data_IF_022663854848
#
_entry.id   IF_022663854848
#
_cell.length_a   1.000
_cell.length_b   1.000
_cell.length_c   1.000
_cell.angle_alpha   90.00
_cell.angle_beta   90.00
_cell.angle_gamma   90.00
#
_symmetry.space_group_name_H-M   'P 1'
#
loop_
_entity.id
_entity.type
_entity.pdbx_description
1 polymer ?
#
# COMPACT_ATOMS: atom_id res chain seq x y z
N UNK A 1 9.64 38.38 36.96
CA UNK A 1 9.56 38.18 35.48
C UNK A 1 10.47 37.05 35.10
N UNK A 2 10.95 36.56 35.37
CA UNK A 2 11.91 35.67 35.23
C UNK A 2 11.70 34.22 35.45
N UNK A 3 10.64 33.50 35.99
CA UNK A 3 10.25 32.60 36.34
C UNK A 3 9.56 31.75 35.62
N UNK A 4 8.40 32.62 35.02
CA UNK A 4 7.07 32.32 34.43
C UNK A 4 7.80 31.91 32.93
N UNK A 5 8.93 32.69 31.89
CA UNK A 5 9.64 32.26 30.87
C UNK A 5 10.34 30.91 31.18
N UNK A 6 10.67 30.32 31.93
CA UNK A 6 11.37 29.10 31.81
C UNK A 6 10.70 28.01 32.02
N UNK A 7 8.78 28.28 32.32
CA UNK A 7 8.36 27.23 32.63
C UNK A 7 7.52 27.02 31.50
N UNK A 8 7.10 28.13 30.83
CA UNK A 8 6.67 27.90 29.23
C UNK A 8 7.81 27.04 28.00
N UNK A 9 9.02 28.05 28.20
CA UNK A 9 10.02 27.15 27.49
C UNK A 9 10.07 25.81 27.92
N UNK A 10 9.97 25.10 28.93
CA UNK A 10 10.26 24.00 29.63
C UNK A 10 8.93 23.24 29.20
N UNK A 11 7.70 23.63 28.51
CA UNK A 11 6.22 23.14 28.05
C UNK A 11 6.69 23.09 26.91
N UNK A 12 7.05 23.83 26.28
CA UNK A 12 7.59 24.18 24.68
C UNK A 12 8.34 22.81 24.37
N UNK A 13 9.44 22.56 24.87
CA UNK A 13 10.35 22.00 24.81
C UNK A 13 9.69 20.38 25.22
N UNK A 14 9.38 20.03 26.03
CA UNK A 14 8.29 19.21 26.43
C UNK A 14 7.52 18.58 24.92
N UNK A 15 6.34 19.76 24.59
CA UNK A 15 5.62 19.43 23.60
C UNK A 15 6.42 18.76 22.08
N UNK A 16 7.64 19.88 22.00
CA UNK A 16 8.64 19.74 20.83
C UNK A 16 9.10 17.83 20.94
N UNK A 17 10.00 18.07 22.32
CA UNK A 17 10.47 16.79 22.37
C UNK A 17 9.01 15.43 22.15
N UNK A 18 7.15 15.22 22.62
CA UNK A 18 6.62 14.95 22.09
C UNK A 18 5.58 14.71 20.96
N UNK A 19 6.34 15.95 19.93
CA UNK A 19 6.07 15.97 18.89
C UNK A 19 7.14 15.74 17.43
N UNK A 20 8.17 14.77 18.14
CA UNK A 20 8.82 14.17 17.01
C UNK A 20 8.11 12.68 17.29
N UNK A 21 7.43 12.22 15.83
CA UNK A 21 6.42 11.47 15.67
C UNK A 21 7.37 10.00 15.51
N UNK A 22 7.50 9.52 16.89
CA UNK A 22 8.50 8.14 16.52
C UNK A 22 8.03 7.81 15.47
N UNK A 23 9.57 8.04 14.95
CA UNK A 23 9.46 6.97 13.58
C UNK A 23 8.90 5.43 13.68
N UNK A 24 7.86 5.27 12.53
CA UNK A 24 7.39 3.94 12.70
C UNK A 24 8.72 3.41 12.01
N UNK A 25 8.11 1.49 12.58
CA UNK A 25 9.46 0.47 12.84
C UNK A 25 9.72 0.40 11.12
N UNK A 26 8.59 0.80 9.96
CA UNK A 26 9.67 0.87 8.47
C UNK A 26 10.32 2.01 8.51
N UNK A 27 10.38 3.21 9.01
CA UNK A 27 11.14 3.93 8.99
C UNK A 27 12.49 4.16 9.82
N UNK A 28 12.72 2.76 11.10
CA UNK A 28 13.85 3.04 11.74
C UNK A 28 14.42 1.35 10.47
N UNK A 29 15.66 1.62 10.28
CA UNK A 29 16.43 0.46 9.67
C UNK A 29 16.61 -0.94 10.32
N UNK A 30 15.39 -1.37 10.21
CA UNK A 30 14.93 -2.52 10.81
C UNK A 30 15.52 -3.53 9.63
N UNK A 31 15.79 -5.01 10.53
CA UNK A 31 16.22 -5.94 9.37
C UNK A 31 14.82 -6.92 9.15
N UNK A 32 15.06 -7.12 7.84
CA UNK A 32 13.88 -8.36 6.78
C UNK A 32 13.19 -8.73 8.06
N UNK A 33 13.70 -9.39 9.14
CA UNK A 33 12.63 -10.41 10.14
C UNK A 33 12.24 -9.91 11.13
N UNK A 34 13.02 -8.43 11.37
CA UNK A 34 11.58 -7.42 12.11
C UNK A 34 10.06 -7.20 11.26
N UNK A 35 10.82 -6.45 9.99
CA UNK A 35 10.26 -6.19 9.03
C UNK A 35 8.31 -7.41 9.18
N UNK A 36 9.06 -8.18 8.36
CA UNK A 36 7.64 -8.95 8.40
C UNK A 36 6.75 -9.17 9.46
N UNK A 37 7.32 -9.12 11.16
CA UNK A 37 6.33 -9.26 12.18
C UNK A 37 5.52 -7.98 12.90
N UNK A 38 6.46 -6.96 12.10
CA UNK A 38 5.41 -5.87 12.83
C UNK A 38 5.28 -4.25 12.07
N UNK A 39 5.65 -4.41 10.80
CA UNK A 39 4.83 -3.47 10.06
C UNK A 39 3.57 -3.36 9.96
N UNK A 40 3.22 -2.34 10.19
CA UNK A 40 1.66 -1.99 9.62
C UNK A 40 1.36 -2.67 11.01
N UNK A 41 1.60 -2.47 12.35
CA UNK A 41 1.03 -2.70 13.38
C UNK A 41 1.88 -2.35 14.55
N UNK A 42 2.06 -1.42 14.32
CA UNK A 42 3.06 -0.23 14.92
C UNK A 42 2.28 -0.06 16.60
N UNK A 43 0.97 0.13 16.10
CA UNK A 43 0.13 0.67 17.03
C UNK A 43 -0.94 -0.60 17.44
N UNK A 44 -1.24 -0.57 19.03
CA UNK A 44 -2.19 -1.67 19.18
C UNK A 44 -3.86 -1.15 18.52
N UNK A 45 -4.62 -1.99 18.50
CA UNK A 45 -6.28 -1.17 18.69
C UNK A 45 -6.52 -0.72 19.10
N UNK A 46 -7.55 0.95 18.92
CA UNK A 46 -7.47 1.70 19.45
C UNK A 46 -8.90 1.32 20.49
N UNK A 47 -9.63 0.31 20.18
CA UNK A 47 -10.89 0.30 20.65
C UNK A 47 -10.67 -0.86 21.83
N UNK A 48 -10.19 -2.04 21.26
CA UNK A 48 -9.75 -2.98 22.11
C UNK A 48 -8.55 -3.21 22.67
N UNK A 49 -7.42 -2.70 22.45
CA UNK A 49 -5.94 -2.61 22.59
C UNK A 49 -5.20 -4.01 22.47
N UNK A 50 -6.20 -4.53 21.53
CA UNK A 50 -5.68 -5.93 20.87
C UNK A 50 -3.72 -5.45 20.14
N UNK A 51 -2.93 -6.38 20.41
CA UNK A 51 -1.84 -6.42 19.41
C UNK A 51 -1.49 -6.64 18.21
N UNK A 52 -2.41 -7.96 18.04
CA UNK A 52 -3.09 -8.71 16.54
C UNK A 52 -4.17 -7.91 16.00
N UNK A 53 -4.23 -7.71 14.37
CA UNK A 53 -4.55 -6.89 13.98
C UNK A 53 -6.01 -7.90 13.38
N UNK A 54 -7.30 -7.03 14.13
CA UNK A 54 -8.28 -7.37 14.10
C UNK A 54 -8.81 -7.99 12.80
N UNK A 55 -9.84 -8.78 12.48
CA UNK A 55 -10.14 -8.97 11.36
C UNK A 55 -11.53 -8.34 10.83
N UNK A 56 -11.15 -7.31 9.98
CA UNK A 56 -12.31 -6.48 10.08
C UNK A 56 -13.48 -7.06 8.68
N UNK A 57 -14.00 -8.25 9.05
CA UNK A 57 -15.15 -8.58 7.74
C UNK A 57 -16.33 -7.71 7.87
N UNK A 58 -16.40 -6.95 6.47
CA UNK A 58 -17.07 -6.03 6.44
C UNK A 58 -16.91 -4.89 5.20
N UNK A 59 -17.94 -4.77 4.77
CA UNK A 59 -17.98 -4.51 3.19
C UNK A 59 -17.82 -2.80 2.86
N UNK A 60 -18.48 -2.47 4.36
CA UNK A 60 -18.56 -0.44 4.33
C UNK A 60 -19.03 -0.19 5.67
N UNK A 61 -18.48 1.25 5.71
CA UNK A 61 -17.93 1.97 7.07
C UNK A 61 -19.23 3.28 7.08
N UNK A 62 -19.56 3.58 8.23
CA UNK A 62 -20.67 4.68 8.68
C UNK A 62 -19.68 5.95 8.75
N UNK A 63 -20.46 6.87 8.53
CA UNK A 63 -19.81 8.34 8.51
C UNK A 63 -20.89 8.86 9.71
N UNK A 64 -20.13 9.61 10.22
CA UNK A 64 -20.93 10.54 11.55
C UNK A 64 -21.45 11.72 11.15
N UNK A 65 -21.61 11.89 10.04
CA UNK A 65 -22.45 12.75 8.97
C UNK A 65 -22.06 13.23 7.86
N UNK A 66 -23.14 13.57 6.96
CA UNK A 66 -22.99 14.32 5.60
C UNK A 66 -21.46 15.02 5.13
N UNK A 67 -21.13 15.67 6.09
CA UNK A 67 -20.17 16.66 5.70
C UNK A 67 -18.56 15.61 5.94
N UNK A 68 -18.38 14.80 6.85
CA UNK A 68 -17.20 13.71 6.97
C UNK A 68 -17.52 12.92 5.61
N UNK A 69 -18.51 12.46 5.42
CA UNK A 69 -18.70 11.56 4.07
C UNK A 69 -17.96 12.64 2.74
N UNK A 70 -18.44 13.14 2.66
CA UNK A 70 -18.00 14.28 1.36
C UNK A 70 -16.17 14.55 1.63
N UNK A 71 -16.18 15.02 2.67
CA UNK A 71 -14.47 14.91 2.93
C UNK A 71 -13.98 13.50 2.65
N UNK A 72 -13.97 12.48 3.35
CA UNK A 72 -13.44 10.89 3.13
C UNK A 72 -13.37 10.92 1.50
N UNK A 73 -14.65 11.10 0.85
CA UNK A 73 -14.65 11.15 -0.63
C UNK A 73 -14.13 11.77 -1.42
N UNK A 74 -13.86 13.00 -0.94
CA UNK A 74 -12.86 14.02 -1.43
C UNK A 74 -11.14 14.27 -1.36
N UNK A 75 -10.92 12.86 -0.37
CA UNK A 75 -9.40 12.30 0.14
C UNK A 75 -9.00 13.41 1.03
N UNK A 76 -10.01 14.48 1.56
CA UNK A 76 -9.37 15.50 2.65
C UNK A 76 -9.31 15.09 3.74
N UNK A 77 -10.05 13.76 4.25
CA UNK A 77 -10.10 13.17 5.51
C UNK A 77 -9.62 11.57 5.28
N UNK A 78 -8.62 11.05 5.62
CA UNK A 78 -8.28 9.62 5.28
C UNK A 78 -8.97 8.60 6.21
N UNK A 79 -9.30 7.63 6.05
CA UNK A 79 -9.54 6.66 6.18
C UNK A 79 -10.32 5.81 5.32
N UNK A 80 -11.29 4.81 5.92
CA UNK A 80 -12.31 3.36 5.21
C UNK A 80 -13.28 4.22 4.98
N UNK A 81 -13.68 3.76 3.51
CA UNK A 81 -15.21 3.77 3.30
C UNK A 81 -15.64 2.63 2.67
N UNK A 82 -15.15 1.61 2.23
CA UNK A 82 -15.78 0.27 1.42
C UNK A 82 -14.98 -0.51 1.40
N UNK A 83 -14.61 -1.70 2.26
CA UNK A 83 -13.72 -2.56 1.81
C UNK A 83 -13.29 -3.24 0.54
N UNK A 84 -13.78 -2.65 -0.38
CA UNK A 84 -13.23 -2.67 -1.90
C UNK A 84 -11.95 -1.98 -1.95
N UNK A 85 -12.17 -0.96 -1.05
CA UNK A 85 -11.23 0.33 -1.51
C UNK A 85 -10.08 0.33 -0.63
N UNK A 86 -10.89 0.04 0.76
CA UNK A 86 -9.80 0.24 2.13
C UNK A 86 -10.52 -0.78 3.06
N UNK A 87 -9.44 -1.86 3.58
CA UNK A 87 -10.01 -2.37 4.70
C UNK A 87 -8.65 -2.46 5.58
N UNK A 88 -8.90 -2.01 6.97
CA UNK A 88 -7.59 -2.18 7.86
C UNK A 88 -6.98 -3.30 7.84
N UNK A 89 -7.28 -4.58 7.83
CA UNK A 89 -6.67 -6.03 7.86
C UNK A 89 -5.93 -5.65 6.62
N UNK A 90 -6.59 -5.69 5.32
CA UNK A 90 -5.59 -5.75 4.48
C UNK A 90 -4.76 -4.24 4.54
N UNK A 91 -5.02 -3.37 4.97
CA UNK A 91 -4.18 -1.71 4.71
C UNK A 91 -2.29 -2.68 5.89
N UNK A 92 -2.66 -3.42 7.06
CA UNK A 92 -1.27 -4.27 7.13
C UNK A 92 -0.84 -4.67 6.58
N UNK A 93 -1.25 -5.73 5.50
CA UNK A 93 -0.83 -6.68 4.72
C UNK A 93 0.26 -5.72 3.52
N UNK A 94 -0.80 -4.58 2.60
CA UNK A 94 -0.21 -3.88 2.23
C UNK A 94 1.08 -3.17 2.29
N UNK A 95 1.05 -2.46 3.37
CA UNK A 95 2.06 -1.47 4.18
C UNK A 95 3.43 -2.45 4.62
N UNK A 96 3.19 -3.83 4.91
CA UNK A 96 3.81 -5.04 5.04
C UNK A 96 4.79 -5.49 4.25
N UNK A 97 4.33 -5.48 2.83
CA UNK A 97 5.04 -6.00 1.90
C UNK A 97 5.35 -4.87 1.11
N UNK A 98 4.85 -3.90 1.08
CA UNK A 98 5.75 -2.20 0.61
C UNK A 98 7.01 -2.45 1.38
N UNK A 99 7.24 -2.36 2.46
CA UNK A 99 8.06 -2.21 3.41
C UNK A 99 9.41 -3.72 3.05
N UNK A 100 8.93 -4.47 2.74
CA UNK A 100 9.65 -5.96 2.45
C UNK A 100 10.45 -5.70 1.67
N UNK A 101 9.83 -5.48 0.30
CA UNK A 101 10.03 -5.38 -0.87
C UNK A 101 10.77 -3.78 -1.49
N UNK A 102 10.62 -3.18 -0.11
CA UNK A 102 11.54 -1.34 -0.12
C UNK A 102 10.29 -0.52 -1.14
N UNK A 103 9.24 -1.30 -1.26
CA UNK A 103 8.38 -0.40 -2.54
C UNK A 103 7.56 1.21 -1.51
N UNK A 104 7.28 2.01 -2.21
CA UNK A 104 6.47 3.18 -1.71
C UNK A 104 4.97 2.92 -1.07
N UNK A 105 4.58 1.82 -2.00
CA UNK A 105 2.99 1.15 -1.63
C UNK A 105 2.91 -0.05 -2.01
N UNK A 106 1.38 -0.73 -2.02
CA UNK A 106 1.12 -2.10 -2.38
C UNK A 106 -0.08 -1.96 -2.52
N UNK A 107 -0.98 -2.92 -2.93
CA UNK A 107 -1.93 -3.28 -3.18
C UNK A 107 -2.59 -4.53 -3.54
N UNK A 108 -3.13 -5.01 -2.05
CA UNK A 108 -3.67 -6.58 -2.46
C UNK A 108 -5.11 -6.31 -3.15
N UNK A 109 -4.68 -7.69 -4.15
CA UNK A 109 -5.86 -8.40 -4.77
C UNK A 109 -6.37 -9.49 -4.66
N UNK A 110 -6.94 -10.51 -5.65
CA UNK A 110 -7.61 -11.30 -5.10
C UNK A 110 -6.83 -12.83 -5.64
N UNK A 111 -5.97 -11.94 -6.42
CA UNK A 111 -4.70 -13.68 -7.55
C UNK A 111 -3.52 -13.11 -7.61
N UNK A 112 -2.32 -13.58 -8.01
CA UNK A 112 -1.77 -13.14 -8.91
C UNK A 112 -1.73 -13.03 -10.31
N UNK A 113 -2.81 -13.29 -10.72
CA UNK A 113 -3.15 -12.96 -12.18
C UNK A 113 -3.37 -12.13 -12.32
N UNK A 114 -4.54 -11.42 -11.65
CA UNK A 114 -5.17 -10.03 -11.00
C UNK A 114 -4.20 -9.14 -10.78
N UNK A 115 -3.38 -9.38 -10.13
CA UNK A 115 -1.79 -8.48 -9.86
C UNK A 115 -1.12 -8.63 -11.19
N UNK A 116 -0.92 -8.98 -12.08
CA UNK A 116 -0.61 -8.80 -13.29
C UNK A 116 -1.17 -8.23 -14.29
N UNK A 117 -2.58 -8.51 -14.76
CA UNK A 117 -3.38 -7.78 -15.20
C UNK A 117 -4.04 -6.50 -15.19
N UNK A 118 -3.49 -5.82 -13.55
CA UNK A 118 -3.82 -4.69 -13.29
C UNK A 118 -2.91 -3.80 -13.49
N UNK A 119 -1.59 -4.39 -12.92
CA UNK A 119 -0.37 -3.74 -13.39
C UNK A 119 -0.54 -3.62 -14.73
N UNK A 120 -0.17 -4.38 -15.84
CA UNK A 120 -0.73 -4.41 -17.37
C UNK A 120 -1.50 -2.93 -17.88
N UNK A 121 -2.71 -3.37 -17.44
CA UNK A 121 -3.94 -2.63 -17.54
C UNK A 121 -3.67 -0.93 -17.37
N UNK A 122 -2.55 -0.85 -16.36
CA UNK A 122 -2.61 0.33 -15.59
C UNK A 122 -1.76 1.20 -16.40
N UNK A 123 -0.69 0.43 -17.35
CA UNK A 123 0.47 0.85 -17.59
C UNK A 123 0.16 0.76 -19.38
N UNK A 124 -0.54 0.00 -19.89
CA UNK A 124 -0.66 0.13 -21.19
C UNK A 124 -1.73 0.76 -21.88
N UNK A 125 -1.91 1.10 -23.14
CA UNK A 125 -3.24 1.11 -23.25
C UNK A 125 -3.21 0.71 -25.21
N UNK A 126 -4.50 1.00 -25.58
CA UNK A 126 -4.56 0.18 -26.75
C UNK A 126 -3.30 0.61 -27.91
N UNK A 127 -3.26 0.14 -28.46
CA UNK A 127 -1.59 0.68 -29.25
C UNK A 127 -0.63 0.69 -28.75
N UNK A 128 -0.17 0.10 -27.56
CA UNK A 128 1.13 0.11 -27.28
C UNK A 128 1.48 -1.49 -27.08
N UNK A 129 2.71 -1.37 -27.03
CA UNK A 129 3.91 -2.82 -27.27
C UNK A 129 4.08 -2.89 -26.01
N UNK A 130 4.08 -4.51 -25.28
CA UNK A 130 5.22 -5.13 -24.30
C UNK A 130 6.19 -5.95 -24.95
N UNK A 131 7.32 -6.32 -24.12
CA UNK A 131 8.36 -6.82 -24.06
C UNK A 131 8.34 -7.74 -22.86
N UNK A 132 8.25 -8.78 -23.63
CA UNK A 132 8.45 -10.22 -22.13
C UNK A 132 9.23 -11.14 -22.31
N UNK A 133 9.30 -11.57 -21.37
CA UNK A 133 10.58 -13.01 -21.07
C UNK A 133 9.77 -13.94 -21.93
N UNK A 134 10.07 -15.07 -22.89
CA UNK A 134 9.57 -16.09 -23.34
C UNK A 134 8.89 -17.08 -22.22
N UNK A 135 9.76 -17.11 -20.70
CA UNK A 135 9.95 -18.23 -20.11
C UNK A 135 8.84 -17.44 -18.86
N UNK A 136 7.92 -16.96 -19.27
CA UNK A 136 7.17 -16.20 -17.90
C UNK A 136 6.02 -17.31 -17.59
N UNK A 137 5.40 -17.52 -16.47
CA UNK A 137 4.51 -18.12 -16.33
C UNK A 137 3.31 -18.44 -17.07
N UNK A 138 2.68 -19.57 -17.58
CA UNK A 138 1.92 -19.55 -18.51
C UNK A 138 0.52 -18.47 -18.68
N UNK A 139 0.19 -18.81 -17.34
CA UNK A 139 -1.04 -17.56 -17.50
C UNK A 139 -0.94 -16.84 -17.62
N UNK A 140 -0.15 -15.64 -17.85
CA UNK A 140 0.48 -14.43 -17.63
C UNK A 140 1.23 -14.79 -19.03
N UNK A 141 1.34 -15.47 -19.54
CA UNK A 141 2.17 -15.90 -21.15
C UNK A 141 0.65 -15.52 -21.99
N UNK A 142 -0.49 -16.41 -21.67
CA UNK A 142 -1.64 -16.12 -22.46
C UNK A 142 -2.11 -15.08 -22.67
N UNK A 143 -1.99 -14.48 -21.35
CA UNK A 143 -2.35 -13.34 -21.24
C UNK A 143 -2.31 -12.26 -22.07
N UNK A 144 -0.53 -11.95 -22.71
CA UNK A 144 -0.45 -11.51 -23.18
C UNK A 144 -0.19 -11.48 -24.88
N UNK A 145 -0.04 -12.65 -24.79
CA UNK A 145 -0.41 -13.46 -26.39
C UNK A 145 -1.54 -13.55 -27.10
N UNK A 146 -2.65 -13.35 -26.34
CA UNK A 146 -3.82 -14.37 -26.91
C UNK A 146 -4.68 -12.53 -26.46
N UNK A 147 -5.21 -12.61 -25.08
CA UNK A 147 -5.75 -11.60 -24.66
C UNK A 147 -5.98 -10.08 -24.43
N UNK A 148 -4.84 -9.96 -24.46
CA UNK A 148 -4.34 -8.66 -24.60
C UNK A 148 -4.39 -7.93 -25.95
N UNK A 149 -4.21 -8.87 -27.42
CA UNK A 149 -4.22 -8.49 -28.54
C UNK A 149 -5.42 -8.34 -28.76
N UNK A 150 -6.64 -8.69 -28.41
CA UNK A 150 -7.80 -8.33 -28.24
C UNK A 150 -8.42 -7.08 -28.06
N UNK A 151 -7.09 -6.32 -27.06
CA UNK A 151 -7.42 -5.03 -26.47
C UNK A 151 -6.48 -4.14 -27.16
N UNK A 152 -5.96 -4.89 -28.60
CA UNK A 152 -4.72 -3.93 -29.10
C UNK A 152 -3.69 -3.60 -28.94
N UNK A 153 -2.99 -4.30 -27.66
CA UNK A 153 -1.86 -4.64 -27.06
C UNK A 153 -1.17 -5.54 -27.34
N UNK A 154 -0.01 -5.30 -27.97
CA UNK A 154 0.80 -6.40 -28.83
C UNK A 154 2.11 -6.82 -28.11
N UNK A 155 3.04 -7.67 -27.96
CA UNK A 155 3.76 -8.18 -27.65
C UNK A 155 4.21 -9.12 -28.25
N UNK A 156 5.94 -8.41 -27.88
CA UNK A 156 7.11 -9.60 -28.40
C UNK A 156 7.68 -10.20 -27.38
N UNK A 157 7.85 -11.27 -27.24
CA UNK A 157 8.37 -12.30 -26.43
C UNK A 157 9.79 -12.61 -26.75
N UNK A 158 10.83 -12.31 -25.95
CA UNK A 158 12.35 -12.46 -25.96
C UNK A 158 12.97 -13.82 -25.04
N UNK A 159 14.04 -13.95 -24.98
CA UNK A 159 14.89 -14.80 -24.79
C UNK A 159 15.42 -14.07 -23.10
N UNK A 160 14.89 -14.77 -21.91
CA UNK A 160 15.81 -13.57 -21.00
C UNK A 160 17.08 -13.75 -20.65
N UNK A 161 17.84 -14.38 -21.26
CA UNK A 161 19.15 -14.79 -21.11
C UNK A 161 19.67 -13.98 -22.13
N UNK A 162 19.28 -13.07 -23.26
CA UNK A 162 19.84 -11.94 -23.92
C UNK A 162 19.43 -10.61 -23.66
N UNK A 163 20.03 -9.72 -22.75
CA UNK A 163 19.67 -8.22 -22.56
C UNK A 163 19.67 -7.28 -23.79
N UNK A 164 20.17 -7.54 -24.76
CA UNK A 164 19.69 -6.62 -25.80
C UNK A 164 18.52 -7.21 -26.65
N UNK A 165 18.21 -8.10 -26.41
CA UNK A 165 16.73 -8.34 -26.88
C UNK A 165 15.16 -7.62 -26.35
N UNK A 166 15.50 -7.17 -24.99
CA UNK A 166 14.78 -6.15 -24.53
C UNK A 166 14.99 -4.51 -24.54
#
# INVERSE_FOLDING_TARGET
MNGQVRMIDKIFEFKENKIMAKKTRAERNLKFETLQLHVGQETADPVTDARAVPIYQTSSFVFHNSQHAADRFALKDAGNIYGRLTNPTEDVFERRIAALEGGVAALAVGSGAAAVTYTIQNLALAGDHIVAAKNIYGGTYNLLAHTLKDYNVDTTFVDPLDPQAF
#
